data_IF_698062774154
#
_entry.id   IF_698062774154
#
_cell.length_a   1.000
_cell.length_b   1.000
_cell.length_c   1.000
_cell.angle_alpha   90.00
_cell.angle_beta   90.00
_cell.angle_gamma   90.00
#
_symmetry.space_group_name_H-M   'P 1'
#
loop_
_entity.id
_entity.type
_entity.pdbx_description
1 polymer ?
#
# COMPACT_ATOMS: atom_id res chain seq x y z
N UNK A 1 1.76 8.94 -30.03
CA UNK A 1 1.64 8.21 -28.86
C UNK A 1 2.32 9.04 -27.56
N UNK A 2 1.46 9.63 -26.64
CA UNK A 2 1.74 10.56 -25.38
C UNK A 2 2.53 9.09 -24.60
N UNK A 3 3.37 9.29 -24.21
CA UNK A 3 3.93 7.95 -22.92
C UNK A 3 3.56 8.89 -21.52
N UNK A 4 3.17 8.26 -20.60
CA UNK A 4 2.79 8.60 -19.47
C UNK A 4 3.44 9.07 -18.74
N UNK A 5 2.72 10.72 -17.86
CA UNK A 5 4.48 11.48 -17.60
C UNK A 5 5.08 10.44 -16.58
N UNK A 6 6.13 10.86 -16.37
CA UNK A 6 7.62 10.45 -15.81
C UNK A 6 6.67 10.66 -14.08
N UNK A 7 5.72 11.32 -13.70
CA UNK A 7 5.09 11.71 -12.43
C UNK A 7 4.55 10.02 -12.02
N UNK A 8 4.34 9.33 -12.29
CA UNK A 8 2.73 8.08 -12.42
C UNK A 8 4.31 7.15 -11.84
N UNK A 9 5.01 7.21 -12.56
CA UNK A 9 6.29 5.66 -12.56
C UNK A 9 7.37 6.46 -11.19
N UNK A 10 7.49 7.21 -10.97
CA UNK A 10 8.62 7.92 -9.34
C UNK A 10 7.44 7.60 -8.88
N UNK A 11 5.96 7.83 -8.77
CA UNK A 11 5.09 7.90 -7.48
C UNK A 11 5.01 7.25 -6.86
N UNK A 12 4.22 5.61 -7.91
CA UNK A 12 3.85 4.46 -7.71
C UNK A 12 4.75 3.35 -8.01
N UNK A 13 5.81 3.51 -8.92
CA UNK A 13 6.72 2.31 -9.22
C UNK A 13 8.26 2.70 -9.83
N UNK A 14 9.41 2.66 -9.43
CA UNK A 14 10.71 2.60 -9.86
C UNK A 14 11.27 1.50 -9.18
N UNK A 15 12.56 0.94 -9.92
CA UNK A 15 13.05 0.13 -9.87
C UNK A 15 12.92 -1.20 -9.17
N UNK A 16 13.17 -2.70 -9.49
CA UNK A 16 13.27 -3.85 -9.04
C UNK A 16 14.18 -4.06 -7.93
N UNK A 17 15.42 -3.32 -7.85
CA UNK A 17 16.32 -3.98 -6.96
C UNK A 17 16.33 -3.26 -5.50
N UNK A 18 15.49 -2.00 -5.45
CA UNK A 18 15.06 -1.48 -4.18
C UNK A 18 13.86 -2.11 -3.65
N UNK A 19 12.93 -2.18 -4.58
CA UNK A 19 11.55 -3.24 -3.99
C UNK A 19 12.01 -4.49 -3.04
N UNK A 20 13.15 -5.65 -3.76
CA UNK A 20 13.48 -6.96 -3.62
C UNK A 20 13.65 -7.08 -1.87
N UNK A 21 13.89 -5.78 -1.19
CA UNK A 21 14.22 -5.62 0.38
C UNK A 21 13.07 -6.31 1.17
N UNK A 22 12.33 -7.59 0.45
CA UNK A 22 11.83 -8.41 1.42
C UNK A 22 12.13 -9.26 2.87
N UNK A 23 11.58 -8.90 3.86
CA UNK A 23 11.91 -9.78 5.23
C UNK A 23 11.23 -10.79 5.32
N UNK A 24 11.64 -11.84 6.19
CA UNK A 24 10.76 -13.13 6.20
C UNK A 24 9.32 -12.13 6.76
N UNK A 25 9.20 -11.63 7.41
CA UNK A 25 8.03 -11.06 8.88
C UNK A 25 7.20 -10.15 7.17
N UNK A 26 7.83 -9.36 6.36
CA UNK A 26 6.94 -8.59 5.56
C UNK A 26 6.40 -9.80 4.80
N UNK A 27 6.95 -10.63 4.18
CA UNK A 27 6.50 -11.93 3.22
C UNK A 27 5.42 -12.08 3.73
N UNK A 28 5.33 -12.61 4.59
CA UNK A 28 4.49 -13.19 5.67
C UNK A 28 3.13 -12.60 5.62
N UNK A 29 3.54 -10.92 6.22
CA UNK A 29 2.14 -10.14 6.25
C UNK A 29 1.57 -9.96 5.05
N UNK A 30 2.56 -10.09 3.50
CA UNK A 30 1.82 -9.35 2.48
C UNK A 30 1.23 -10.77 2.02
N UNK A 31 1.47 -11.87 2.16
CA UNK A 31 0.87 -13.53 2.19
C UNK A 31 -0.85 -13.09 2.85
N UNK A 32 -0.80 -12.37 4.44
CA UNK A 32 -1.99 -12.58 4.82
C UNK A 32 -2.50 -11.07 4.37
N UNK A 33 -2.21 -10.14 3.65
CA UNK A 33 -2.60 -9.11 3.55
C UNK A 33 -3.67 -9.91 2.19
N UNK A 34 -2.86 -10.55 1.18
CA UNK A 34 -4.05 -11.15 0.03
C UNK A 34 -4.91 -12.25 0.60
N UNK A 35 -4.60 -12.79 1.76
CA UNK A 35 -5.69 -13.54 2.35
C UNK A 35 -7.36 -12.97 2.06
N UNK A 36 -6.61 -12.13 2.86
CA UNK A 36 -8.10 -11.18 3.82
C UNK A 36 -7.95 -10.12 2.65
N UNK A 37 -7.53 -9.45 1.44
CA UNK A 37 -8.10 -8.64 0.59
C UNK A 37 -10.00 -8.35 0.66
N UNK A 38 -10.11 -7.32 0.41
CA UNK A 38 -11.36 -7.41 0.44
C UNK A 38 -11.78 -6.80 -1.56
N UNK A 39 -10.66 -6.32 -1.61
CA UNK A 39 -10.81 -5.76 -3.15
C UNK A 39 -10.59 -6.70 -4.42
N UNK A 40 -11.92 -7.23 -4.77
CA UNK A 40 -12.28 -8.01 -5.91
C UNK A 40 -11.41 -7.37 -7.28
N UNK A 41 -11.27 -6.21 -7.22
CA UNK A 41 -10.64 -5.29 -8.34
C UNK A 41 -9.52 -5.83 -8.67
N UNK A 42 -8.57 -5.71 -7.51
CA UNK A 42 -7.32 -5.61 -7.12
C UNK A 42 -7.12 -7.17 -7.12
N UNK A 43 -7.37 -7.78 -6.78
CA UNK A 43 -7.38 -9.17 -6.89
C UNK A 43 -7.17 -9.34 -8.67
N UNK A 44 -8.38 -9.63 -9.20
CA UNK A 44 -8.24 -9.69 -10.53
C UNK A 44 -7.14 -9.22 -11.25
N UNK A 45 -7.26 -8.02 -11.02
CA UNK A 45 -5.78 -7.05 -11.80
C UNK A 45 -4.30 -7.62 -11.59
N UNK A 46 -4.05 -8.44 -10.81
CA UNK A 46 -2.96 -9.01 -10.51
C UNK A 46 -2.87 -10.59 -10.79
N UNK A 47 -4.09 -11.39 -11.27
CA UNK A 47 -4.49 -12.24 -11.27
C UNK A 47 -3.84 -12.53 -13.07
N UNK A 48 -4.53 -11.19 -13.53
CA UNK A 48 -4.65 -11.29 -14.86
C UNK A 48 -2.61 -11.35 -15.27
N UNK A 49 -1.81 -11.37 -14.88
CA UNK A 49 -0.25 -11.08 -14.81
C UNK A 49 0.27 -12.33 -14.44
N UNK A 50 -0.20 -12.88 -13.27
CA UNK A 50 -0.11 -14.07 -12.06
C UNK A 50 -0.28 -15.36 -13.34
N UNK A 51 -0.98 -15.17 -14.36
CA UNK A 51 -1.78 -16.36 -15.03
C UNK A 51 -2.16 -17.77 -14.04
N UNK A 52 -2.70 -18.54 -14.50
CA UNK A 52 -2.90 -19.89 -14.21
C UNK A 52 -2.68 -19.98 -12.52
N UNK A 53 -1.36 -20.05 -12.18
CA UNK A 53 -0.50 -20.58 -11.23
C UNK A 53 -0.66 -19.42 -9.56
N UNK A 54 -2.06 -19.32 -9.38
CA UNK A 54 -2.30 -18.85 -8.13
C UNK A 54 -1.93 -19.73 -7.20
N UNK A 55 -0.98 -19.26 -6.39
CA UNK A 55 -0.22 -18.92 -5.03
C UNK A 55 -0.30 -18.03 -4.31
N UNK A 56 -1.02 -17.69 -3.24
CA UNK A 56 -0.65 -16.05 -2.29
C UNK A 56 0.99 -15.91 -2.14
N UNK A 57 1.19 -16.59 -1.78
CA UNK A 57 2.63 -15.80 -1.78
C UNK A 57 3.27 -15.35 -3.31
N UNK A 58 2.92 -16.09 -4.42
CA UNK A 58 3.64 -15.36 -5.56
C UNK A 58 2.68 -14.35 -6.10
N UNK A 59 1.54 -13.55 -5.17
CA UNK A 59 1.34 -12.40 -5.70
C UNK A 59 1.84 -11.60 -5.46
N UNK A 60 2.17 -10.94 -4.67
CA UNK A 60 3.06 -10.37 -3.54
C UNK A 60 4.22 -10.30 -4.50
N UNK A 61 5.28 -11.10 -5.32
CA UNK A 61 6.26 -11.35 -5.75
C UNK A 61 5.60 -10.36 -7.47
N UNK A 62 4.43 -10.93 -7.65
CA UNK A 62 4.11 -10.65 -9.53
C UNK A 62 4.19 -9.08 -9.19
N UNK A 63 2.93 -8.64 -8.18
CA UNK A 63 3.04 -6.98 -7.67
C UNK A 63 4.54 -6.40 -7.47
N UNK A 64 5.30 -6.66 -6.94
CA UNK A 64 6.77 -6.02 -6.89
C UNK A 64 7.48 -6.18 -7.77
N UNK A 65 7.29 -7.08 -8.63
CA UNK A 65 8.29 -7.62 -9.79
C UNK A 65 7.13 -6.82 -11.08
N UNK A 66 6.62 -6.29 -11.23
CA UNK A 66 6.06 -5.57 -12.25
C UNK A 66 5.04 -3.87 -12.02
N UNK A 67 6.18 -3.31 -12.53
CA UNK A 67 6.16 -1.57 -12.69
C UNK A 67 5.46 -1.40 -13.24
N UNK A 68 4.34 -1.96 -14.41
CA UNK A 68 3.39 -1.07 -14.69
C UNK A 68 1.87 -1.88 -14.01
N UNK A 69 1.51 -3.55 -13.75
CA UNK A 69 1.20 -3.38 -12.71
C UNK A 69 0.77 -2.88 -11.70
N UNK A 70 1.79 -2.60 -10.91
CA UNK A 70 2.09 -1.55 -9.75
C UNK A 70 1.70 0.00 -9.93
N UNK A 71 1.82 0.23 -10.82
CA UNK A 71 1.49 1.54 -11.02
C UNK A 71 -0.14 1.48 -11.80
N UNK A 72 -0.43 0.41 -12.38
CA UNK A 72 -1.98 0.36 -12.24
C UNK A 72 -2.78 0.08 -11.02
N UNK A 73 -2.42 -0.86 -9.99
CA UNK A 73 -2.79 -1.29 -9.19
C UNK A 73 -3.03 0.08 -8.39
N UNK A 74 -1.87 0.93 -8.40
CA UNK A 74 -1.29 2.45 -7.32
C UNK A 74 -2.35 3.34 -8.00
N UNK A 75 -2.63 3.79 -9.37
CA UNK A 75 -3.75 4.80 -9.75
C UNK A 75 -4.95 4.41 -9.31
N UNK A 76 -5.35 2.65 -9.24
CA UNK A 76 -6.58 2.45 -9.25
C UNK A 76 -7.02 2.50 -7.76
N UNK A 77 -6.02 2.18 -6.92
CA UNK A 77 -6.49 2.21 -5.72
C UNK A 77 -6.23 3.94 -4.85
N UNK A 78 -5.53 4.44 -5.63
CA UNK A 78 -5.94 6.33 -5.67
C UNK A 78 -6.93 6.73 -5.78
N UNK A 79 -7.79 6.38 -6.77
CA UNK A 79 -8.81 6.96 -7.16
C UNK A 79 -10.04 6.29 -6.20
N UNK A 80 -9.68 4.81 -6.00
CA UNK A 80 -10.81 4.65 -4.95
C UNK A 80 -10.50 5.61 -3.91
N UNK A 81 -9.42 5.74 -3.15
CA UNK A 81 -9.25 6.49 -1.49
C UNK A 81 -9.76 7.75 -1.90
N UNK A 82 -10.11 8.86 -3.16
CA UNK A 82 -10.47 9.40 -3.65
C UNK A 82 -11.82 10.11 -3.34
N UNK A 83 -12.41 8.79 -3.55
CA UNK A 83 -13.99 8.92 -3.51
C UNK A 83 -14.29 8.08 -1.81
N UNK A 84 -12.68 7.63 -1.07
CA UNK A 84 -13.53 7.63 0.26
C UNK A 84 -14.00 8.85 1.22
N UNK A 85 -14.90 8.96 1.77
CA UNK A 85 -15.74 9.58 2.96
C UNK A 85 -15.33 9.35 4.34
N UNK A 86 -15.16 10.23 5.37
CA UNK A 86 -14.59 9.78 6.48
C UNK A 86 -13.42 8.89 7.13
N UNK A 87 -12.68 10.01 6.09
CA UNK A 87 -10.89 9.63 6.80
C UNK A 87 -10.66 10.53 7.49
N UNK A 88 -9.28 10.03 8.51
CA UNK A 88 -8.65 10.58 9.49
C UNK A 88 -8.13 12.04 8.52
N UNK A 89 -8.47 13.09 9.41
CA UNK A 89 -8.46 14.43 9.16
C UNK A 89 -6.90 14.97 8.18
N UNK A 90 -5.87 13.90 8.46
CA UNK A 90 -4.80 14.43 7.99
C UNK A 90 -4.83 14.03 6.68
N UNK A 91 -5.57 12.51 6.69
CA UNK A 91 -5.96 12.72 4.88
C UNK A 91 -6.25 13.54 3.78
N UNK A 92 -7.14 14.98 4.51
CA UNK A 92 -7.60 15.84 4.23
C UNK A 92 -6.41 17.21 3.93
N UNK A 93 -5.33 17.12 4.44
CA UNK A 93 -4.18 18.23 4.33
C UNK A 93 -3.26 17.81 3.46
N UNK A 94 -3.18 18.48 2.39
CA UNK A 94 -1.85 18.76 1.30
C UNK A 94 -0.72 18.96 2.29
N UNK A 95 -0.37 17.97 2.82
CA UNK A 95 1.36 18.45 3.32
C UNK A 95 2.51 17.58 2.45
N UNK A 96 3.26 17.36 2.25
CA UNK A 96 4.23 17.45 1.37
C UNK A 96 4.89 16.18 2.36
N UNK A 97 4.85 14.97 1.99
CA UNK A 97 5.47 13.14 2.38
C UNK A 97 6.93 12.96 1.69
N UNK A 98 7.50 12.48 2.50
CA UNK A 98 8.30 11.44 1.54
C UNK A 98 8.21 10.08 2.33
N UNK A 99 8.60 9.20 1.57
CA UNK A 99 8.68 7.76 2.12
C UNK A 99 10.55 7.45 2.43
N UNK A 100 11.40 8.37 2.18
CA UNK A 100 12.91 8.13 2.46
C UNK A 100 13.17 7.41 1.64
N UNK A 101 12.99 6.59 1.07
CA UNK A 101 12.97 5.37 0.35
C UNK A 101 13.80 6.10 -1.72
N UNK A 102 15.16 5.80 -1.86
CA UNK A 102 15.35 6.47 -3.35
C UNK A 102 14.66 5.71 -3.95
N UNK A 103 14.36 6.47 -5.27
CA UNK A 103 13.25 6.08 -6.39
C UNK A 103 11.49 6.30 -5.63
N UNK A 104 11.34 7.41 -5.12
CA UNK A 104 10.00 7.41 -4.89
C UNK A 104 9.90 9.00 -5.05
N UNK A 105 8.90 9.47 -5.35
CA UNK A 105 8.58 11.31 -5.17
C UNK A 105 8.75 11.55 -3.72
N UNK A 106 9.53 12.49 -3.44
CA UNK A 106 9.76 13.15 -2.54
C UNK A 106 8.80 13.85 -2.23
N UNK A 107 7.47 14.19 -2.78
CA UNK A 107 6.58 14.87 -2.51
C UNK A 107 5.06 14.76 -2.71
N UNK A 108 5.06 13.48 -2.12
CA UNK A 108 3.79 12.95 -2.01
C UNK A 108 2.68 13.53 -1.32
N UNK A 109 1.25 13.59 -1.55
CA UNK A 109 0.43 13.83 -1.18
C UNK A 109 0.05 12.81 -0.08
N UNK A 110 -0.76 13.12 1.14
CA UNK A 110 -1.18 12.69 2.37
C UNK A 110 -1.82 11.44 1.63
N UNK A 111 -2.63 11.33 0.54
CA UNK A 111 -3.83 10.50 -0.06
C UNK A 111 -2.49 9.57 -0.97
N UNK A 112 -1.47 9.82 -1.50
CA UNK A 112 -0.84 9.09 -2.34
C UNK A 112 0.24 8.49 -1.50
N UNK A 113 1.00 8.50 -0.70
CA UNK A 113 1.96 8.27 0.32
C UNK A 113 0.86 6.94 1.25
N UNK A 114 -0.73 7.43 1.64
CA UNK A 114 -1.12 6.23 2.03
C UNK A 114 -1.81 5.32 0.61
N UNK A 115 -1.86 5.73 -0.41
CA UNK A 115 -1.50 4.45 -1.34
C UNK A 115 -0.23 3.90 -1.50
N UNK A 116 0.87 4.55 -1.20
CA UNK A 116 2.16 3.77 -1.48
C UNK A 116 2.41 2.97 -0.26
N UNK A 117 1.58 3.04 1.01
CA UNK A 117 1.99 2.45 1.87
C UNK A 117 1.17 1.03 1.95
N UNK A 118 -0.67 1.43 1.41
CA UNK A 118 -1.25 0.06 0.64
C UNK A 118 -0.17 -0.55 -0.30
N UNK A 119 -0.03 -0.24 -1.32
CA UNK A 119 0.65 -0.84 -2.09
C UNK A 119 2.09 -1.78 -1.65
N UNK A 120 2.46 -1.08 -0.82
CA UNK A 120 3.65 -2.20 0.09
C UNK A 120 3.67 -2.77 0.54
N UNK A 121 2.21 -3.27 1.58
CA UNK A 121 1.83 -4.19 2.01
C UNK A 121 1.36 -5.00 0.88
N UNK A 122 0.75 -5.03 -0.22
CA UNK A 122 1.00 -6.00 -1.14
C UNK A 122 1.34 -6.46 -1.64
N UNK A 123 2.92 -5.66 -1.78
CA UNK A 123 3.77 -6.53 -2.75
C UNK A 123 5.00 -7.00 -1.75
N UNK A 124 4.62 -6.51 -0.46
CA UNK A 124 5.82 -7.09 0.53
C UNK A 124 6.76 -6.73 0.90
N UNK A 125 7.18 -5.23 0.63
CA UNK A 125 7.98 -4.45 0.83
C UNK A 125 7.56 -3.66 2.43
N UNK A 126 6.57 -3.19 2.66
CA UNK A 126 6.20 -2.97 3.74
C UNK A 126 6.86 -3.38 5.02
N UNK A 127 7.31 -3.05 5.79
CA UNK A 127 8.10 -3.50 7.07
C UNK A 127 7.48 -3.10 8.58
N UNK A 128 6.36 -3.43 9.00
CA UNK A 128 5.47 -3.58 9.97
C UNK A 128 6.44 -3.24 10.50
N UNK A 129 7.37 -4.05 11.49
CA UNK A 129 8.63 -4.30 12.41
C UNK A 129 9.42 -2.87 12.05
N UNK A 130 9.60 -2.44 11.28
CA UNK A 130 10.48 -0.77 11.84
C UNK A 130 9.28 0.78 11.45
N UNK A 131 7.92 0.05 11.23
CA UNK A 131 7.13 0.76 11.86
C UNK A 131 6.62 1.25 13.04
N UNK A 132 7.62 0.32 14.16
CA UNK A 132 7.42 0.92 15.13
C UNK A 132 7.36 1.94 16.07
N UNK A 133 8.06 3.09 15.40
CA UNK A 133 7.82 4.27 15.20
C UNK A 133 6.30 5.21 14.92
N UNK A 134 6.02 4.42 14.00
CA UNK A 134 4.36 4.68 14.15
C UNK A 134 3.51 3.64 13.91
N UNK A 135 3.11 3.53 15.26
CA UNK A 135 1.88 2.25 15.61
C UNK A 135 0.62 3.25 15.14
N UNK A 136 -0.55 1.82 14.74
CA UNK A 136 -2.12 2.70 14.46
C UNK A 136 -2.72 2.39 15.97
N UNK A 137 -2.84 3.51 16.41
CA UNK A 137 -3.29 3.55 18.25
C UNK A 137 -4.73 4.59 17.55
N UNK A 138 -5.97 3.77 18.14
CA UNK A 138 -7.40 4.78 18.36
C UNK A 138 -7.68 4.59 19.76
N UNK A 139 -8.06 5.80 20.03
CA UNK A 139 -8.87 6.52 21.02
C UNK A 139 -9.88 6.68 20.77
N UNK A 140 -11.12 6.34 21.67
CA UNK A 140 -12.61 6.98 21.40
C UNK A 140 -13.28 6.76 19.91
N UNK A 141 -12.66 5.39 19.23
CA UNK A 141 -12.78 5.32 17.82
C UNK A 141 -12.63 6.08 17.17
N UNK A 142 -11.90 7.30 17.38
CA UNK A 142 -11.03 8.25 16.63
C UNK A 142 -9.16 7.28 16.35
N UNK A 143 -8.37 8.02 15.38
CA UNK A 143 -7.09 7.56 14.81
C UNK A 143 -6.38 8.58 15.16
N UNK A 144 -5.55 8.63 16.24
CA UNK A 144 -4.45 9.43 17.09
C UNK A 144 -3.56 9.25 16.48
N UNK A 145 -2.82 7.94 16.08
CA UNK A 145 -1.26 7.56 15.69
C UNK A 145 -1.25 6.86 14.07
N UNK A 146 -0.45 6.50 13.27
CA UNK A 146 0.01 6.25 12.07
C UNK A 146 -1.78 6.33 11.00
N UNK A 147 -2.39 7.57 11.44
CA UNK A 147 -3.36 7.97 10.21
C UNK A 147 -3.29 7.81 8.81
N UNK A 148 -1.95 7.30 7.80
CA UNK A 148 -1.83 6.95 6.57
C UNK A 148 -1.97 5.52 6.53
N UNK A 149 -1.36 4.83 7.09
CA UNK A 149 -1.23 3.36 7.64
C UNK A 149 -2.62 3.10 8.03
N UNK A 150 -3.25 3.37 8.85
CA UNK A 150 -4.49 3.16 9.02
C UNK A 150 -5.76 3.17 7.78
N UNK A 151 -5.49 4.29 7.26
CA UNK A 151 -5.75 4.67 6.04
C UNK A 151 -5.77 3.75 4.74
N UNK A 152 -4.26 3.23 4.82
CA UNK A 152 -4.28 1.75 3.63
C UNK A 152 -4.91 0.57 4.51
N UNK A 153 -4.54 0.28 5.31
CA UNK A 153 -5.28 -0.84 5.83
C UNK A 153 -6.97 -0.62 5.67
N UNK A 154 -7.72 -0.01 5.71
CA UNK A 154 -8.83 0.51 5.39
C UNK A 154 -9.07 0.10 4.27
N UNK A 155 -8.47 1.06 3.26
CA UNK A 155 -8.32 0.66 1.42
C UNK A 155 -8.77 -0.62 1.19
N UNK A 156 -7.77 -1.11 1.80
CA UNK A 156 -6.94 -2.66 1.41
C UNK A 156 -8.22 -3.72 1.97
N UNK A 157 -8.97 -3.41 2.80
CA UNK A 157 -10.06 -3.62 3.56
C UNK A 157 -9.59 -4.74 5.02
N UNK A 158 -8.51 -4.23 5.21
CA UNK A 158 -7.43 -4.98 6.13
C UNK A 158 -7.31 -4.86 7.96
N UNK A 159 -8.03 -3.63 8.48
CA UNK A 159 -8.25 -2.85 9.55
C UNK A 159 -8.92 -3.45 10.63
N UNK A 160 -9.48 -5.01 9.92
CA UNK A 160 -9.73 -6.28 10.90
C UNK A 160 -8.75 -7.51 10.94
N UNK A 161 -7.71 -7.38 10.23
CA UNK A 161 -7.03 -8.34 9.89
C UNK A 161 -6.07 -8.43 10.92
N UNK A 162 -5.35 -9.60 11.14
CA UNK A 162 -4.16 -10.12 12.26
C UNK A 162 -3.02 -9.28 11.31
N UNK A 163 -2.79 -8.37 10.40
CA UNK A 163 -1.86 -7.74 9.96
C UNK A 163 -1.89 -6.19 10.14
N UNK A 164 -3.26 -5.74 10.47
CA UNK A 164 -3.63 -4.67 10.97
C UNK A 164 -2.80 -4.08 11.75
N UNK A 165 -2.66 -4.75 13.28
CA UNK A 165 -1.70 -4.67 14.59
C UNK A 165 -2.28 -3.24 14.78
N UNK A 166 -3.23 -2.96 14.94
CA UNK A 166 -3.99 -1.64 15.41
C UNK A 166 -4.09 -1.81 17.43
N UNK A 167 -4.11 -0.68 18.11
CA UNK A 167 -4.19 -0.69 19.13
C UNK A 167 -5.19 0.25 19.41
N UNK A 168 -6.50 -0.30 20.05
CA UNK A 168 -7.55 0.49 20.70
C UNK A 168 -7.27 0.61 22.26
N UNK A 169 -7.42 1.82 22.42
CA UNK A 169 -7.72 2.10 24.29
C UNK A 169 -9.27 3.53 24.18
#
# INVERSE_FOLDING_TARGET
LAFPEAGGRVRFGIDYDMRLRVTAQSAEDAKIAYRYLDDATVREMIRKYAGDAWRENEMAKVLRENDDLRLEVGEYLLGKLETLTHLPSRMYLDMTKNSGEEGYDRNLKSKEYATLIALSMLDGTFKSERATGDPVEMRHGSVTTGEHRYTALKLLGLDQSPVARIKKN
#
